data_IF_610446543968
#
_entry.id   IF_610446543968
#
_cell.length_a   1.000
_cell.length_b   1.000
_cell.length_c   1.000
_cell.angle_alpha   90.00
_cell.angle_beta   90.00
_cell.angle_gamma   90.00
#
_symmetry.space_group_name_H-M   'P 1'
#
loop_
_entity.id
_entity.type
_entity.pdbx_description
1 polymer ?
#
# COMPACT_ATOMS: atom_id res chain seq x y z
N UNK A 1 -10.04 -10.84 -12.07
CA UNK A 1 -10.26 -10.29 -11.08
C UNK A 1 -9.44 -11.55 -10.22
N UNK A 2 -8.51 -11.05 -9.37
CA UNK A 2 -7.46 -11.83 -8.40
C UNK A 2 -7.89 -12.36 -7.46
N UNK A 3 -7.21 -12.81 -6.51
CA UNK A 3 -7.65 -13.92 -5.47
C UNK A 3 -8.00 -12.73 -4.23
N UNK A 4 -7.44 -11.89 -4.16
CA UNK A 4 -7.65 -10.58 -3.63
C UNK A 4 -9.26 -9.97 -3.86
N UNK A 5 -9.88 -9.97 -4.83
CA UNK A 5 -11.10 -9.72 -5.38
C UNK A 5 -12.24 -10.52 -4.20
N UNK A 6 -12.18 -11.73 -4.30
CA UNK A 6 -12.65 -12.93 -3.38
C UNK A 6 -12.71 -12.57 -2.23
N UNK A 7 -11.88 -12.32 -1.12
CA UNK A 7 -11.36 -11.97 -0.17
C UNK A 7 -11.81 -10.88 0.23
N UNK A 8 -11.46 -10.09 -0.27
CA UNK A 8 -11.76 -8.58 -0.31
C UNK A 8 -13.35 -8.14 -0.12
N UNK A 9 -14.25 -9.40 -0.19
CA UNK A 9 -15.39 -9.17 -0.44
C UNK A 9 -16.20 -8.63 1.35
N UNK A 10 -16.94 -7.81 0.92
CA UNK A 10 -17.35 -7.10 2.11
C UNK A 10 -16.67 -5.91 3.47
N UNK A 11 -14.98 -6.05 2.83
CA UNK A 11 -13.95 -5.45 3.50
C UNK A 11 -14.49 -3.99 4.24
N UNK A 12 -15.21 -3.37 2.82
CA UNK A 12 -15.33 -2.09 2.06
C UNK A 12 -17.19 -1.46 3.52
N UNK A 13 -17.71 -2.93 3.56
CA UNK A 13 -18.83 -2.24 4.66
C UNK A 13 -17.98 -2.09 6.24
N UNK A 14 -16.55 -2.74 6.75
CA UNK A 14 -16.11 -2.73 7.50
C UNK A 14 -15.52 -1.53 7.69
N UNK A 15 -14.84 -1.10 6.56
CA UNK A 15 -13.72 -0.06 6.54
C UNK A 15 -14.91 1.40 6.58
N UNK A 16 -15.71 1.60 6.15
CA UNK A 16 -16.79 2.11 6.16
C UNK A 16 -17.32 2.66 7.41
N UNK A 17 -17.40 2.11 8.34
CA UNK A 17 -17.83 1.97 9.70
C UNK A 17 -17.15 2.44 10.47
N UNK A 18 -15.13 2.59 10.18
CA UNK A 18 -14.45 3.54 11.16
C UNK A 18 -14.63 4.98 11.06
N UNK A 19 -14.14 5.79 11.96
CA UNK A 19 -13.80 7.00 11.82
C UNK A 19 -12.76 6.95 10.81
N UNK A 20 -12.52 8.76 10.26
CA UNK A 20 -11.60 8.95 9.09
C UNK A 20 -9.95 8.59 9.07
N UNK A 21 -9.97 9.47 10.76
CA UNK A 21 -8.72 8.78 11.59
C UNK A 21 -8.44 7.33 11.59
N UNK A 22 -8.94 6.43 11.82
CA UNK A 22 -8.58 5.54 11.84
C UNK A 22 -8.55 4.01 10.01
N UNK A 23 -9.06 5.01 9.09
CA UNK A 23 -9.31 4.57 7.65
C UNK A 23 -8.30 5.20 7.66
N UNK A 24 -7.34 6.03 7.74
CA UNK A 24 -5.86 6.60 7.60
C UNK A 24 -5.23 6.09 7.82
N UNK A 25 -5.00 5.50 9.46
CA UNK A 25 -4.55 5.06 10.28
C UNK A 25 -3.97 3.15 9.52
N UNK A 26 -5.21 2.72 9.11
CA UNK A 26 -5.38 1.47 8.36
C UNK A 26 -4.63 1.73 7.17
N UNK A 27 -5.09 2.15 6.14
CA UNK A 27 -4.18 2.71 5.03
C UNK A 27 -2.60 2.61 5.41
N UNK A 28 -1.95 3.86 6.17
CA UNK A 28 -0.89 3.88 6.29
C UNK A 28 -0.42 2.71 6.67
N UNK A 29 -0.43 1.87 7.84
CA UNK A 29 -0.17 0.55 8.24
C UNK A 29 -0.10 -0.15 7.40
N UNK A 30 -0.89 -0.62 6.42
CA UNK A 30 -1.00 -1.62 5.13
C UNK A 30 0.16 -0.98 4.20
N UNK A 31 0.93 0.18 3.96
CA UNK A 31 1.69 0.22 3.25
C UNK A 31 3.09 0.11 4.20
N UNK A 32 3.41 0.49 5.38
CA UNK A 32 4.33 0.05 6.00
C UNK A 32 4.69 -1.47 5.84
N UNK A 33 3.29 -2.02 6.10
CA UNK A 33 3.38 -3.40 6.05
C UNK A 33 3.93 -4.30 4.77
N UNK A 34 3.29 -3.29 3.89
CA UNK A 34 3.76 -4.12 2.64
C UNK A 34 5.49 -3.81 2.21
N UNK A 35 5.82 -2.39 2.36
CA UNK A 35 7.67 -2.44 2.67
C UNK A 35 8.10 -3.32 3.79
N UNK A 36 7.49 -3.60 4.75
CA UNK A 36 8.33 -5.02 5.78
C UNK A 36 8.39 -5.98 4.53
N UNK A 37 7.34 -6.71 4.12
CA UNK A 37 6.92 -7.60 3.49
C UNK A 37 8.20 -7.35 2.35
N UNK A 38 8.14 -6.53 1.46
CA UNK A 38 9.61 -6.58 0.23
C UNK A 38 10.88 -6.33 0.77
N UNK A 39 11.00 -5.95 1.64
CA UNK A 39 12.59 -5.20 2.49
C UNK A 39 12.73 -6.39 2.89
N UNK A 40 12.13 -8.13 3.02
CA UNK A 40 12.47 -8.91 3.75
C UNK A 40 13.69 -9.76 3.07
N UNK A 41 14.58 -10.95 3.92
CA UNK A 41 15.74 -11.47 3.25
C UNK A 41 15.18 -12.18 2.10
N UNK A 42 15.21 -11.93 0.81
CA UNK A 42 14.70 -13.41 -0.40
C UNK A 42 13.51 -12.66 -0.78
N UNK A 43 12.76 -11.37 -0.43
CA UNK A 43 11.71 -10.87 -1.39
C UNK A 43 12.48 -9.79 -2.13
N UNK A 44 12.56 -9.64 -3.49
CA UNK A 44 11.92 -9.03 -4.41
C UNK A 44 13.73 -8.61 -4.77
N UNK A 45 13.53 -7.65 -5.50
CA UNK A 45 14.37 -7.08 -6.47
C UNK A 45 14.50 -5.22 -6.24
N UNK A 46 13.99 -4.56 -5.08
CA UNK A 46 13.68 -3.88 -5.06
C UNK A 46 14.77 -3.05 -5.19
N UNK A 47 15.64 -1.83 -5.74
CA UNK A 47 16.73 -1.05 -5.46
C UNK A 47 16.69 -0.38 -3.86
N UNK A 48 18.29 -0.28 -3.28
CA UNK A 48 18.12 0.64 -2.24
C UNK A 48 17.52 2.06 -1.86
N UNK A 49 17.92 2.89 -3.21
CA UNK A 49 17.06 3.96 -3.21
C UNK A 49 15.43 4.07 -2.97
N UNK A 50 14.92 3.61 -4.14
CA UNK A 50 13.41 3.12 -3.89
C UNK A 50 12.71 2.48 -2.64
N UNK A 51 13.60 1.94 -1.68
CA UNK A 51 12.98 1.48 -0.33
C UNK A 51 13.42 2.09 0.33
N UNK A 52 14.39 3.16 0.59
CA UNK A 52 14.79 4.34 1.43
C UNK A 52 13.64 5.24 1.18
N UNK A 53 13.07 5.82 -0.05
CA UNK A 53 12.34 6.65 -0.56
C UNK A 53 10.38 6.45 0.17
N UNK A 54 10.25 4.89 -0.26
CA UNK A 54 9.18 4.60 0.44
C UNK A 54 9.30 4.70 1.67
N UNK A 55 10.48 3.90 2.55
CA UNK A 55 10.30 4.20 3.80
C UNK A 55 10.33 5.99 4.47
N UNK A 56 11.21 6.96 3.95
CA UNK A 56 11.04 7.97 4.36
C UNK A 56 9.23 8.30 4.57
N UNK A 57 8.84 8.81 2.95
CA UNK A 57 7.61 8.80 2.79
C UNK A 57 6.69 8.61 4.08
N UNK A 58 6.72 7.03 4.05
CA UNK A 58 5.91 6.21 5.55
C UNK A 58 6.42 6.93 6.81
N UNK A 59 7.63 7.03 7.14
CA UNK A 59 7.80 7.91 8.12
C UNK A 59 7.38 9.07 8.44
N UNK A 60 7.03 10.34 6.95
CA UNK A 60 6.61 11.62 6.96
C UNK A 60 5.49 11.12 7.19
N UNK A 61 4.52 10.67 6.63
CA UNK A 61 3.29 10.40 6.73
C UNK A 61 2.48 9.82 8.41
N UNK A 62 3.25 9.09 9.09
CA UNK A 62 3.35 8.54 9.99
C UNK A 62 3.32 9.78 11.09
N UNK A 63 4.40 10.06 11.22
CA UNK A 63 4.77 11.23 12.21
C UNK A 63 3.74 12.34 12.22
N UNK A 64 2.89 12.52 11.03
CA UNK A 64 1.90 13.68 11.06
C UNK A 64 0.41 12.91 10.39
N UNK A 65 0.05 11.78 10.75
CA UNK A 65 -0.99 11.21 11.03
C UNK A 65 -2.12 11.94 11.47
N UNK A 66 -1.95 12.62 12.50
CA UNK A 66 -2.94 13.60 12.94
C UNK A 66 -2.90 15.29 12.42
N UNK A 67 -1.61 15.14 12.07
CA UNK A 67 -2.15 16.51 11.08
C UNK A 67 -1.33 16.34 10.14
N UNK A 68 -2.15 15.85 8.71
CA UNK A 68 -2.06 15.78 7.43
C UNK A 68 -1.32 16.53 6.84
N UNK A 69 -1.92 18.06 6.55
CA UNK A 69 -1.13 19.15 5.92
C UNK A 69 0.25 19.22 6.23
N UNK A 70 0.70 18.82 7.28
CA UNK A 70 2.33 18.93 7.33
C UNK A 70 2.93 18.29 6.66
N UNK A 71 2.57 16.70 6.47
CA UNK A 71 3.27 16.18 4.99
C UNK A 71 4.06 16.55 4.33
N UNK A 72 5.33 16.04 3.66
CA UNK A 72 6.33 16.32 2.65
C UNK A 72 5.33 16.50 1.41
N UNK A 73 4.23 15.51 0.92
CA UNK A 73 3.44 15.10 0.25
C UNK A 73 2.64 16.23 0.33
N UNK A 74 2.33 16.88 0.76
CA UNK A 74 1.28 18.31 0.84
C UNK A 74 2.29 19.66 0.70
N UNK A 75 3.64 19.75 1.47
CA UNK A 75 4.32 21.19 1.43
C UNK A 75 5.16 21.02 0.52
N UNK A 76 5.44 20.05 -0.28
CA UNK A 76 6.84 19.72 -1.38
C UNK A 76 5.82 19.23 -2.48
N UNK A 77 4.70 19.43 -3.27
CA UNK A 77 3.99 18.15 -3.35
C UNK A 77 4.47 18.02 -5.13
N UNK A 78 5.22 19.08 -6.00
CA UNK A 78 5.59 19.13 -6.93
C UNK A 78 6.96 17.71 -6.88
N UNK A 79 8.03 18.39 -6.32
CA UNK A 79 9.21 17.46 -5.73
C UNK A 79 8.89 16.15 -5.25
N UNK A 80 7.49 15.95 -4.11
CA UNK A 80 7.65 14.73 -3.83
C UNK A 80 6.59 13.68 -5.38
N UNK A 81 5.55 14.44 -5.48
CA UNK A 81 5.00 13.37 -7.31
C UNK A 81 6.07 13.04 -8.21
N UNK A 82 7.24 14.07 -8.55
CA UNK A 82 7.81 13.96 -9.72
C UNK A 82 8.92 12.72 -9.22
N UNK A 83 9.63 13.03 -7.83
CA UNK A 83 10.07 11.80 -7.55
C UNK A 83 9.53 10.54 -7.45
N UNK A 84 8.60 10.44 -6.52
CA UNK A 84 7.39 9.58 -6.52
C UNK A 84 6.94 8.64 -8.02
N UNK A 85 6.79 9.44 -9.07
CA UNK A 85 6.45 8.70 -10.67
C UNK A 85 8.08 8.60 -11.01
N UNK A 86 8.96 8.83 -10.85
CA UNK A 86 10.29 8.52 -11.63
C UNK A 86 10.79 7.86 -11.15
N UNK A 87 9.83 6.96 -10.10
CA UNK A 87 10.64 5.79 -9.44
C UNK A 87 10.99 4.04 -10.65
N UNK A 88 9.42 4.55 -10.67
CA UNK A 88 9.54 2.89 -12.20
C UNK A 88 10.46 2.90 -13.35
N UNK A 89 10.67 4.14 -13.97
CA UNK A 89 12.15 4.37 -14.43
C UNK A 89 13.37 3.98 -13.99
N UNK A 90 13.50 4.32 -12.83
CA UNK A 90 14.73 4.02 -12.51
C UNK A 90 15.09 2.55 -11.44
N UNK A 91 13.94 2.04 -11.00
CA UNK A 91 13.86 0.50 -10.38
C UNK A 91 12.63 -0.11 -11.35
N UNK A 92 13.86 -1.09 -12.29
CA UNK A 92 12.68 -2.83 -12.61
C UNK A 92 11.85 -2.90 -12.13
N UNK A 93 11.84 -3.27 -10.28
CA UNK A 93 11.51 -4.77 -9.53
C UNK A 93 9.91 -4.16 -10.03
N UNK A 94 9.23 -5.54 -10.46
CA UNK A 94 7.60 -5.76 -11.20
C UNK A 94 6.90 -5.15 -9.83
N UNK A 95 7.06 -4.88 -8.95
CA UNK A 95 6.18 -4.29 -7.39
C UNK A 95 6.14 -2.78 -7.56
N UNK A 96 7.14 -1.99 -8.15
CA UNK A 96 7.29 -0.60 -7.76
C UNK A 96 6.31 0.45 -8.15
N UNK A 97 5.65 -0.24 -9.40
CA UNK A 97 4.35 0.36 -10.08
C UNK A 97 3.05 0.50 -9.43
N UNK A 98 2.85 -0.79 -8.93
CA UNK A 98 1.80 -0.36 -8.10
C UNK A 98 2.05 0.09 -6.51
N UNK A 99 3.47 -0.26 -6.25
CA UNK A 99 3.40 0.61 -5.09
C UNK A 99 3.14 2.33 -5.03
N UNK A 100 3.62 2.91 -6.37
CA UNK A 100 3.83 4.34 -6.41
C UNK A 100 1.91 4.75 -6.10
N UNK A 101 1.12 3.46 -6.85
CA UNK A 101 -0.29 3.83 -7.53
C UNK A 101 -0.19 4.10 -5.63
N UNK A 102 -0.29 3.13 -4.85
CA UNK A 102 -0.88 3.16 -3.28
C UNK A 102 0.10 4.20 -3.00
N UNK A 103 0.68 4.89 -2.66
CA UNK A 103 1.60 6.13 -2.41
C UNK A 103 0.85 7.16 -2.98
N UNK A 104 0.99 7.50 -4.03
CA UNK A 104 0.32 8.60 -5.00
C UNK A 104 -1.15 8.92 -4.16
N UNK A 105 -2.09 7.68 -4.08
CA UNK A 105 -3.39 7.79 -3.78
C UNK A 105 -3.74 8.23 -2.53
N UNK A 106 -2.36 7.81 -1.52
CA UNK A 106 -2.41 8.19 -0.05
C UNK A 106 -2.32 9.49 -0.08
N UNK A 107 -1.09 10.14 -0.68
CA UNK A 107 -0.49 11.43 -0.53
C UNK A 107 -1.96 12.31 -1.08
N UNK A 108 -2.39 11.85 -2.15
CA UNK A 108 -3.29 12.94 -2.54
C UNK A 108 -4.47 12.82 -2.00
N UNK A 109 -4.84 11.56 -1.05
CA UNK A 109 -5.98 12.37 -0.02
C UNK A 109 -5.54 13.10 1.29
N UNK A 110 -4.61 12.71 1.24
CA UNK A 110 -4.01 13.77 2.67
C UNK A 110 -4.50 15.01 1.73
N UNK A 111 -3.73 15.36 0.58
CA UNK A 111 -3.77 17.37 0.41
C UNK A 111 -5.71 17.13 0.31
N UNK A 112 -6.19 16.58 -0.68
CA UNK A 112 -7.49 17.14 -1.76
C UNK A 112 -9.04 16.11 -1.39
N UNK A 113 -9.13 15.31 -0.22
CA UNK A 113 -9.95 14.28 -0.30
C UNK A 113 -10.06 13.51 0.95
N UNK A 114 -11.04 13.62 1.45
CA UNK A 114 -11.40 12.36 2.91
C UNK A 114 -10.71 11.13 2.29
N UNK A 115 -10.20 10.38 3.40
CA UNK A 115 -9.68 8.95 2.92
C UNK A 115 -11.37 7.68 3.17
N UNK A 116 -11.46 7.76 2.12
CA UNK A 116 -12.90 6.93 2.48
C UNK A 116 -12.30 5.53 2.11
N UNK A 117 -13.83 4.26 2.38
CA UNK A 117 -13.29 3.32 2.14
C UNK A 117 -13.46 2.40 1.12
N UNK A 118 -13.49 3.08 -0.07
CA UNK A 118 -13.29 2.93 -1.32
C UNK A 118 -11.27 3.08 -1.81
N UNK A 119 -11.09 4.84 -0.86
CA UNK A 119 -9.58 4.94 -0.96
C UNK A 119 -9.13 4.06 -0.35
N UNK A 120 -9.18 3.71 0.58
CA UNK A 120 -8.34 2.67 1.52
C UNK A 120 -8.12 1.59 0.37
N UNK A 121 -9.68 1.01 0.03
CA UNK A 121 -9.50 -0.40 -0.36
C UNK A 121 -8.62 -0.40 -2.11
N UNK A 122 -8.60 0.66 -2.67
CA UNK A 122 -7.67 1.27 -3.92
C UNK A 122 -6.33 0.86 -3.51
N UNK A 123 -6.39 1.52 -1.87
CA UNK A 123 -4.67 1.55 -1.37
C UNK A 123 -3.93 0.41 -1.05
N UNK A 124 -4.86 -0.57 -0.50
CA UNK A 124 -5.02 -2.29 -0.27
C UNK A 124 -4.31 -3.02 -1.25
N UNK A 125 -5.36 -2.84 -2.50
CA UNK A 125 -5.34 -3.49 -4.15
C UNK A 125 -3.81 -3.40 -4.42
N UNK A 126 -4.07 -1.57 -4.30
CA UNK A 126 -2.27 -1.90 -4.98
C UNK A 126 -1.13 -2.18 -4.19
N UNK A 127 -1.00 -2.09 -2.66
CA UNK A 127 -0.20 -2.79 -1.84
C UNK A 127 -0.13 -4.42 -2.21
N UNK A 128 -1.11 -5.00 -2.39
CA UNK A 128 -1.73 -6.21 -2.50
C UNK A 128 -1.22 -7.17 -3.90
N UNK A 129 -1.36 -6.11 -5.20
CA UNK A 129 -0.49 -6.10 -6.35
C UNK A 129 0.78 -6.15 -6.58
N UNK A 130 1.28 -5.04 -5.75
CA UNK A 130 2.99 -5.27 -5.56
C UNK A 130 3.63 -6.36 -5.06
N UNK A 131 3.08 -6.63 -4.12
CA UNK A 131 3.55 -8.21 -3.52
C UNK A 131 3.11 -9.25 -4.49
N UNK A 132 2.04 -9.00 -5.43
CA UNK A 132 1.55 -10.04 -6.38
C UNK A 132 2.69 -10.37 -7.75
N UNK A 133 3.08 -8.90 -7.99
CA UNK A 133 4.01 -9.04 -9.07
C UNK A 133 5.48 -9.17 -8.15
N UNK A 134 5.69 -9.19 -7.39
CA UNK A 134 6.98 -9.84 -6.94
C UNK A 134 6.95 -11.06 -6.48
N UNK A 135 6.21 -12.09 -6.50
CA UNK A 135 5.56 -13.23 -6.51
C UNK A 135 6.39 -13.99 -7.60
N UNK A 136 6.50 -13.25 -8.51
CA UNK A 136 6.79 -13.93 -10.08
C UNK A 136 5.99 -14.74 -10.24
N UNK A 137 4.90 -15.12 -10.24
CA UNK A 137 3.70 -16.51 -10.50
C UNK A 137 3.68 -16.27 -12.42
N UNK A 138 4.37 -17.63 -13.09
CA UNK A 138 3.94 -17.54 -14.43
C UNK A 138 3.62 -17.19 -15.13
N UNK A 139 1.58 -17.63 -14.39
CA UNK A 139 0.42 -16.97 -15.08
C UNK A 139 0.00 -16.66 -13.41
N UNK A 140 -0.77 -15.28 -13.40
CA UNK A 140 -1.73 -15.01 -12.62
C UNK A 140 -3.04 -15.65 -12.91
N UNK A 141 -3.52 -16.36 -11.53
CA UNK A 141 -4.94 -17.32 -11.30
C UNK A 141 -5.35 -17.08 -10.13
N UNK A 142 -6.44 -17.07 -10.01
CA UNK A 142 -7.09 -17.12 -8.57
C UNK A 142 -6.16 -18.72 -7.69
N UNK A 143 -5.98 -19.92 -8.29
CA UNK A 143 -5.76 -20.56 -7.75
C UNK A 143 -4.21 -20.40 -7.54
N UNK A 144 -3.07 -19.96 -8.61
CA UNK A 144 -1.79 -20.07 -8.56
C UNK A 144 -1.64 -18.75 -7.30
N UNK A 145 -2.07 -17.78 -6.86
CA UNK A 145 -2.60 -16.83 -5.77
C UNK A 145 -2.51 -17.57 -4.71
N UNK A 146 -3.60 -18.39 -4.42
CA UNK A 146 -4.28 -19.14 -3.35
C UNK A 146 -3.21 -19.97 -3.23
N UNK A 147 -2.27 -20.75 -3.68
CA UNK A 147 -1.21 -21.78 -3.18
C UNK A 147 -0.06 -20.88 -3.09
N UNK A 148 0.30 -19.91 -4.01
CA UNK A 148 1.20 -18.78 -3.15
C UNK A 148 1.33 -18.64 -2.06
N UNK A 149 2.44 -18.93 -1.48
CA UNK A 149 2.98 -18.03 0.24
C UNK A 149 2.87 -16.60 0.58
N UNK A 150 3.57 -15.68 -0.43
CA UNK A 150 3.73 -14.58 -0.59
C UNK A 150 2.08 -13.43 -0.65
N UNK A 151 1.03 -14.08 -1.51
CA UNK A 151 -0.27 -13.81 -1.85
C UNK A 151 -0.95 -14.37 -0.26
N UNK A 152 -1.08 -15.26 0.03
CA UNK A 152 -1.52 -15.57 1.18
C UNK A 152 -1.23 -14.36 2.42
N UNK A 153 0.18 -14.59 2.69
CA UNK A 153 0.90 -14.02 3.60
C UNK A 153 0.13 -12.48 3.58
N UNK A 154 0.17 -11.90 2.49
CA UNK A 154 -0.43 -10.71 2.13
C UNK A 154 -1.58 -10.03 2.91
N UNK A 155 -2.58 -11.48 2.15
CA UNK A 155 -4.31 -11.23 2.70
C UNK A 155 -4.24 -11.75 3.81
N UNK A 156 -3.36 -12.62 4.92
CA UNK A 156 -3.59 -12.53 5.91
C UNK A 156 -2.95 -11.23 6.50
N UNK A 157 -2.39 -10.84 6.41
CA UNK A 157 -1.58 -8.99 6.77
C UNK A 157 -2.56 -8.51 6.88
N UNK A 158 -3.23 -7.96 5.65
CA UNK A 158 -4.58 -7.29 5.63
C UNK A 158 -5.51 -7.64 6.39
N UNK A 159 -6.44 -8.71 6.11
CA UNK A 159 -7.21 -9.06 7.24
C UNK A 159 -6.94 -8.71 8.39
N UNK A 160 -5.89 -9.08 8.91
CA UNK A 160 -5.63 -8.59 10.59
C UNK A 160 -5.29 -7.53 10.93
N UNK A 161 -4.75 -6.50 9.76
CA UNK A 161 -4.92 -4.92 10.43
C UNK A 161 -6.61 -4.51 10.25
N UNK A 162 -7.40 -5.28 8.89
CA UNK A 162 -8.90 -4.53 9.04
C UNK A 162 -9.51 -5.13 10.66
N UNK A 163 -8.91 -6.34 10.84
CA UNK A 163 -9.55 -6.65 12.57
C UNK A 163 -9.49 -6.11 13.59
N UNK A 164 -7.60 -5.62 13.74
CA UNK A 164 -7.29 -4.77 14.86
C UNK A 164 -8.01 -3.37 14.86
N UNK A 165 -8.42 -2.47 13.51
CA UNK A 165 -9.05 -1.85 13.46
C UNK A 165 -10.42 -1.19 13.35
N UNK A 166 -10.88 -3.02 14.11
CA UNK A 166 -12.56 -2.45 14.49
C UNK A 166 -12.42 -3.38 16.15
N UNK A 167 -11.44 -3.02 16.90
CA UNK A 167 -11.44 -4.27 18.28
C UNK A 167 -11.05 -2.52 18.85
#
# INVERSE_FOLDING_TARGET
>A
MLYWDYESEGWESRISSMPEAGQRELALSCLERTLDMMDAPGSGEFSGPSIAFFRDAVQDFRAKVGSPGQCVAVLDEENFFEALHALPDIDPAPGVPPLVMAFSDYADCLRNRPLSSREVLGIMSSCYEAILNEAGLPRVTVEAERENEMCRRALQMQQQLIGNALS
#
